data_IF_367936456156
#
_entry.id   IF_367936456156
#
_cell.length_a   1.000
_cell.length_b   1.000
_cell.length_c   1.000
_cell.angle_alpha   90.00
_cell.angle_beta   90.00
_cell.angle_gamma   90.00
#
_symmetry.space_group_name_H-M   'P 1'
#
loop_
_entity.id
_entity.type
_entity.pdbx_description
1 polymer ?
#
# COMPACT_ATOMS: atom_id res chain seq x y z
N UNK A 1 -25.65 12.11 -15.79
CA UNK A 1 -25.88 13.45 -15.34
C UNK A 1 -26.98 13.71 -14.35
N UNK A 2 -26.82 13.83 -12.56
CA UNK A 2 -27.85 14.12 -12.33
C UNK A 2 -29.14 14.49 -11.93
N UNK A 3 -30.17 13.35 -11.66
CA UNK A 3 -31.78 13.72 -12.20
C UNK A 3 -31.74 14.89 -11.56
N UNK A 4 -31.75 15.43 -10.51
CA UNK A 4 -31.54 16.65 -10.09
C UNK A 4 -31.22 17.91 -10.79
N UNK A 5 -29.70 18.03 -11.39
CA UNK A 5 -29.12 18.93 -12.63
C UNK A 5 -30.01 18.89 -14.10
N UNK A 6 -30.60 17.95 -14.37
CA UNK A 6 -31.56 18.06 -15.40
C UNK A 6 -32.82 18.19 -15.04
N UNK A 7 -33.13 18.51 -13.55
CA UNK A 7 -34.32 19.57 -13.79
C UNK A 7 -34.52 20.60 -13.53
N UNK A 8 -33.06 20.89 -13.27
CA UNK A 8 -32.65 22.38 -12.79
C UNK A 8 -32.31 23.12 -14.31
N UNK A 9 -31.77 22.46 -15.06
CA UNK A 9 -31.61 23.12 -16.29
C UNK A 9 -32.74 23.03 -16.94
N UNK A 10 -33.77 21.78 -16.91
CA UNK A 10 -35.20 22.46 -17.54
C UNK A 10 -36.10 23.16 -16.96
N UNK A 11 -35.66 23.63 -15.25
CA UNK A 11 -36.72 24.92 -15.43
C UNK A 11 -35.83 26.17 -15.36
N UNK A 12 -34.61 26.01 -15.76
CA UNK A 12 -33.89 27.44 -16.13
C UNK A 12 -34.67 27.55 -17.16
N UNK A 13 -34.58 26.46 -17.79
CA UNK A 13 -34.97 26.87 -19.92
C UNK A 13 -36.48 26.97 -19.85
N UNK A 14 -37.58 26.29 -19.15
CA UNK A 14 -39.06 27.34 -18.94
C UNK A 14 -38.79 28.90 -18.72
N UNK A 15 -38.05 28.89 -17.53
CA UNK A 15 -37.81 30.51 -17.23
C UNK A 15 -37.64 31.36 -18.25
N UNK A 16 -37.08 30.97 -18.93
CA UNK A 16 -35.88 31.91 -20.03
C UNK A 16 -36.90 32.04 -21.32
N UNK A 17 -37.90 30.72 -21.81
CA UNK A 17 -38.89 30.57 -22.49
C UNK A 17 -39.70 31.96 -22.10
N UNK A 18 -40.23 31.48 -20.58
CA UNK A 18 -40.98 32.31 -20.51
C UNK A 18 -40.70 33.60 -20.32
N UNK A 19 -39.22 34.32 -19.90
CA UNK A 19 -38.80 35.49 -19.55
C UNK A 19 -38.42 36.39 -21.49
N UNK A 20 -38.57 35.27 -22.48
CA UNK A 20 -38.65 35.58 -23.71
C UNK A 20 -39.93 35.99 -24.29
N UNK A 21 -40.82 35.37 -23.89
CA UNK A 21 -42.42 34.88 -24.50
C UNK A 21 -43.30 36.47 -23.69
N UNK A 22 -42.63 37.17 -22.64
CA UNK A 22 -43.27 38.45 -22.43
C UNK A 22 -42.44 39.35 -23.27
N UNK A 23 -41.84 39.47 -24.03
CA UNK A 23 -41.42 40.74 -24.43
C UNK A 23 -41.49 40.11 -26.36
N UNK A 24 -42.36 39.42 -26.67
CA UNK A 24 -42.91 38.86 -27.83
C UNK A 24 -44.00 39.67 -28.60
N UNK A 25 -43.99 40.28 -29.75
CA UNK A 25 -44.52 41.28 -30.18
C UNK A 25 -45.88 40.84 -30.59
N UNK A 26 -47.06 41.04 -30.84
CA UNK A 26 -48.28 41.27 -31.84
C UNK A 26 -48.84 39.23 -32.53
N UNK A 27 -50.16 39.18 -32.55
CA UNK A 27 -51.33 38.41 -32.52
C UNK A 27 -50.73 37.16 -33.50
N UNK A 28 -49.06 36.35 -32.82
CA UNK A 28 -48.66 35.08 -33.63
C UNK A 28 -49.74 34.03 -32.74
N UNK A 29 -50.36 32.98 -33.32
CA UNK A 29 -51.03 32.12 -32.88
C UNK A 29 -49.74 31.10 -32.20
N UNK A 30 -50.33 30.38 -31.14
CA UNK A 30 -49.34 29.49 -29.80
C UNK A 30 -47.82 29.99 -30.13
N UNK A 31 -47.35 30.76 -29.90
CA UNK A 31 -45.87 31.69 -29.89
C UNK A 31 -45.27 30.98 -28.57
N UNK A 32 -45.84 31.01 -27.40
CA UNK A 32 -45.30 30.21 -26.54
C UNK A 32 -44.78 29.07 -26.35
N UNK A 33 -45.69 28.12 -27.14
CA UNK A 33 -45.55 26.39 -28.09
C UNK A 33 -44.36 26.51 -28.59
N UNK A 34 -44.57 27.60 -30.06
CA UNK A 34 -43.42 27.66 -30.72
C UNK A 34 -41.91 28.10 -30.29
N UNK A 35 -42.02 29.03 -29.48
CA UNK A 35 -40.42 29.25 -28.82
C UNK A 35 -39.75 28.35 -27.81
N UNK A 36 -40.82 27.09 -27.07
CA UNK A 36 -40.61 26.11 -26.74
C UNK A 36 -40.01 25.12 -27.40
N UNK A 37 -40.79 24.79 -28.64
CA UNK A 37 -39.86 24.16 -29.76
C UNK A 37 -38.46 24.47 -30.63
N UNK A 38 -38.31 26.04 -30.48
CA UNK A 38 -37.33 26.70 -31.21
C UNK A 38 -36.20 26.46 -30.10
N UNK A 39 -36.49 26.42 -29.09
CA UNK A 39 -35.39 26.47 -27.72
C UNK A 39 -35.18 24.51 -27.43
N UNK A 40 -35.94 23.58 -27.54
CA UNK A 40 -35.91 22.06 -27.64
C UNK A 40 -34.91 21.77 -28.79
N UNK A 41 -35.25 22.74 -29.83
CA UNK A 41 -34.21 22.15 -31.15
C UNK A 41 -32.46 22.26 -31.00
N UNK A 42 -33.07 24.22 -30.45
CA UNK A 42 -31.33 24.72 -29.99
C UNK A 42 -30.70 23.71 -29.13
N UNK A 43 -31.36 22.90 -28.08
CA UNK A 43 -30.74 22.09 -27.17
C UNK A 43 -30.63 20.58 -27.68
N UNK A 44 -31.12 19.99 -28.85
CA UNK A 44 -30.91 18.94 -29.51
C UNK A 44 -29.29 18.77 -29.90
N UNK A 45 -29.34 17.79 -29.38
CA UNK A 45 -27.52 16.90 -29.68
C UNK A 45 -27.99 15.55 -29.86
N UNK A 46 -26.77 15.44 -30.89
CA UNK A 46 -26.50 14.00 -31.02
C UNK A 46 -25.08 13.14 -30.44
N UNK A 47 -25.26 12.19 -30.06
CA UNK A 47 -24.01 11.62 -29.52
C UNK A 47 -23.40 10.39 -30.71
N UNK A 48 -22.15 10.88 -30.85
CA UNK A 48 -21.64 9.92 -32.04
C UNK A 48 -20.63 9.39 -30.53
N UNK A 49 -20.10 8.29 -30.18
CA UNK A 49 -19.24 7.78 -28.69
C UNK A 49 -19.44 9.03 -27.98
N UNK A 50 -18.47 9.54 -27.26
CA UNK A 50 -18.32 10.02 -26.27
C UNK A 50 -18.35 12.07 -26.68
N UNK A 51 -18.64 12.13 -28.29
CA UNK A 51 -18.84 13.31 -28.35
C UNK A 51 -20.49 13.65 -28.82
N UNK A 52 -20.69 14.85 -27.91
CA UNK A 52 -21.67 15.35 -28.22
C UNK A 52 -21.73 16.31 -29.48
N UNK A 53 -22.64 16.30 -30.61
CA UNK A 53 -22.93 17.44 -31.31
C UNK A 53 -23.91 18.12 -31.70
N UNK A 54 -24.46 19.57 -31.41
CA UNK A 54 -25.23 20.32 -31.27
C UNK A 54 -25.99 20.08 -32.66
N UNK A 55 -26.55 19.14 -33.35
CA UNK A 55 -27.47 19.04 -34.62
C UNK A 55 -28.74 20.19 -35.36
N UNK A 56 -29.26 20.03 -33.68
CA UNK A 56 -30.44 20.87 -33.67
C UNK A 56 -30.25 21.97 -33.71
N UNK A 57 -29.33 22.81 -33.36
CA UNK A 57 -28.74 24.06 -33.60
C UNK A 57 -28.37 24.14 -34.99
N UNK A 58 -27.62 23.50 -35.26
CA UNK A 58 -26.81 23.84 -36.81
C UNK A 58 -28.58 23.23 -37.85
N UNK A 59 -29.18 22.71 -37.68
CA UNK A 59 -30.57 22.64 -38.29
C UNK A 59 -31.41 23.89 -38.48
N UNK A 60 -31.19 24.28 -37.32
CA UNK A 60 -32.07 25.30 -36.96
C UNK A 60 -30.95 26.79 -37.92
N UNK A 61 -29.75 27.13 -37.28
CA UNK A 61 -29.31 27.72 -38.72
C UNK A 61 -29.27 27.83 -40.11
N UNK A 62 -29.43 26.89 -40.55
CA UNK A 62 -29.66 25.79 -41.81
C UNK A 62 -30.80 26.26 -42.76
N UNK A 63 -31.79 25.97 -41.95
CA UNK A 63 -33.24 25.17 -42.12
C UNK A 63 -33.82 26.32 -41.90
N UNK A 64 -33.99 26.85 -40.79
CA UNK A 64 -35.12 27.27 -40.37
C UNK A 64 -34.87 29.38 -40.29
N UNK A 65 -35.71 29.90 -40.98
CA UNK A 65 -36.23 31.53 -41.19
C UNK A 65 -37.44 31.67 -41.06
N UNK A 66 -37.69 32.02 -39.48
CA UNK A 66 -39.07 32.12 -38.70
C UNK A 66 -39.18 33.59 -39.86
N UNK A 67 -40.45 33.72 -40.31
CA UNK A 67 -41.20 34.77 -40.67
C UNK A 67 -41.86 36.03 -39.65
N UNK A 68 -42.18 35.67 -38.70
CA UNK A 68 -42.63 36.18 -37.04
C UNK A 68 -42.10 35.91 -36.14
N UNK A 69 -42.14 36.96 -35.05
CA UNK A 69 -40.99 36.83 -33.77
C UNK A 69 -39.81 36.22 -34.10
N UNK A 70 -38.95 37.28 -34.89
CA UNK A 70 -37.81 36.77 -35.82
C UNK A 70 -36.83 36.70 -34.57
N UNK A 71 -36.46 37.30 -33.98
CA UNK A 71 -35.95 37.74 -32.59
C UNK A 71 -36.17 37.11 -31.50
N UNK A 72 -37.17 36.83 -31.41
CA UNK A 72 -37.39 35.96 -29.86
C UNK A 72 -37.52 34.21 -30.46
N UNK A 73 -38.00 33.68 -31.66
CA UNK A 73 -37.54 32.24 -32.07
C UNK A 73 -35.87 32.06 -32.21
N UNK A 74 -35.04 33.29 -32.71
CA UNK A 74 -33.92 33.27 -32.47
C UNK A 74 -33.54 33.40 -30.89
N UNK A 75 -33.70 34.42 -30.16
CA UNK A 75 -33.49 33.92 -28.94
C UNK A 75 -33.76 32.61 -27.90
N UNK A 76 -34.63 32.11 -28.47
CA UNK A 76 -35.31 31.09 -28.31
C UNK A 76 -34.83 29.59 -28.11
N UNK A 77 -33.83 29.83 -29.66
CA UNK A 77 -32.98 28.70 -29.92
C UNK A 77 -31.69 28.55 -29.52
N UNK A 78 -31.08 30.41 -29.35
CA UNK A 78 -29.62 30.73 -28.59
C UNK A 78 -30.07 29.65 -26.79
N UNK A 79 -30.82 30.00 -26.46
CA UNK A 79 -31.22 30.01 -25.04
C UNK A 79 -31.21 28.12 -25.35
N UNK A 80 -31.95 27.21 -25.86
CA UNK A 80 -31.56 25.73 -25.80
C UNK A 80 -30.09 25.51 -26.18
N UNK A 81 -29.46 26.19 -27.27
CA UNK A 81 -27.64 25.84 -27.40
C UNK A 81 -27.11 26.25 -26.19
N UNK A 82 -27.57 27.38 -25.75
CA UNK A 82 -26.44 27.66 -24.17
C UNK A 82 -26.76 26.39 -23.27
N UNK A 83 -28.26 25.66 -22.92
CA UNK A 83 -28.04 25.13 -21.91
C UNK A 83 -27.50 23.37 -22.02
N UNK A 84 -27.40 23.59 -23.69
CA UNK A 84 -26.58 22.48 -24.39
C UNK A 84 -24.97 22.65 -23.66
N UNK A 85 -24.81 24.05 -24.28
CA UNK A 85 -23.24 24.13 -24.12
C UNK A 85 -22.90 24.06 -22.46
N UNK A 86 -23.95 24.08 -21.63
CA UNK A 86 -23.80 23.99 -19.79
C UNK A 86 -23.76 22.77 -19.60
N UNK A 87 -24.91 21.90 -20.45
CA UNK A 87 -25.02 20.46 -19.98
C UNK A 87 -23.77 19.45 -20.63
N UNK A 88 -23.05 19.98 -21.50
CA UNK A 88 -21.54 19.51 -21.60
C UNK A 88 -20.25 20.05 -20.74
N UNK A 89 -20.50 21.14 -20.45
CA UNK A 89 -19.54 21.69 -19.32
C UNK A 89 -19.72 21.38 -17.45
N UNK A 90 -21.03 20.67 -17.10
CA UNK A 90 -21.27 20.23 -15.88
C UNK A 90 -20.91 18.92 -15.23
N UNK A 91 -20.19 18.30 -16.49
CA UNK A 91 -19.48 16.95 -16.30
C UNK A 91 -18.14 17.38 -15.87
N UNK A 92 -17.65 18.23 -16.66
CA UNK A 92 -16.40 18.58 -16.38
C UNK A 92 -15.96 19.61 -15.22
N UNK A 93 -16.78 20.78 -15.06
CA UNK A 93 -16.57 21.35 -13.46
C UNK A 93 -16.89 20.16 -12.42
N UNK A 94 -18.08 19.28 -12.24
CA UNK A 94 -17.93 18.38 -11.71
C UNK A 94 -16.68 17.22 -11.20
N UNK A 95 -16.25 16.98 -12.28
CA UNK A 95 -14.79 16.02 -12.10
C UNK A 95 -13.62 17.23 -11.71
N UNK A 96 -13.59 18.50 -11.88
CA UNK A 96 -12.49 19.45 -11.54
C UNK A 96 -12.57 19.87 -9.80
N UNK A 97 -13.72 19.78 -9.45
CA UNK A 97 -14.36 20.21 -8.17
C UNK A 97 -13.89 18.93 -7.03
N UNK A 98 -14.38 18.20 -8.04
CA UNK A 98 -13.99 16.68 -6.98
C UNK A 98 -12.80 16.77 -7.00
N UNK A 99 -11.94 16.22 -8.09
CA UNK A 99 -10.54 16.61 -7.84
C UNK A 99 -9.39 17.34 -7.39
N UNK A 100 -10.47 18.94 -7.21
CA UNK A 100 -9.19 19.92 -6.47
C UNK A 100 -8.60 19.35 -5.33
N UNK A 101 -7.12 19.83 -5.52
CA UNK A 101 -6.63 19.07 -4.29
C UNK A 101 -6.60 19.50 -3.18
N UNK A 102 -6.77 19.12 -2.24
CA UNK A 102 -7.08 19.58 -0.22
C UNK A 102 -5.84 19.74 0.45
N UNK A 103 -5.76 20.15 1.67
CA UNK A 103 -4.75 20.69 2.22
C UNK A 103 -4.81 20.90 3.33
N UNK A 104 -4.53 19.63 4.50
CA UNK A 104 -4.59 19.27 5.91
C UNK A 104 -3.29 19.82 6.46
N UNK A 105 -3.13 20.37 7.78
CA UNK A 105 -1.92 20.92 8.14
C UNK A 105 -2.05 19.59 9.58
N UNK A 106 -0.45 19.07 8.88
CA UNK A 106 0.03 18.08 10.55
C UNK A 106 -0.05 18.31 12.14
N UNK A 107 -0.38 17.96 12.69
CA UNK A 107 -0.13 18.04 14.18
C UNK A 107 0.95 18.41 15.23
N UNK A 108 2.05 17.31 14.04
CA UNK A 108 3.65 17.24 14.95
C UNK A 108 4.22 16.96 13.61
N UNK A 109 5.39 17.13 13.22
CA UNK A 109 6.62 16.98 12.63
C UNK A 109 7.60 16.34 12.94
N UNK A 110 7.47 15.54 14.37
CA UNK A 110 8.65 14.78 14.87
C UNK A 110 7.92 13.46 14.92
N UNK A 111 8.95 12.59 14.36
CA UNK A 111 8.92 11.00 14.14
C UNK A 111 8.43 10.58 15.83
N UNK A 112 9.10 11.33 16.98
CA UNK A 112 8.83 10.72 18.29
C UNK A 112 7.44 11.08 18.53
N UNK A 113 6.69 11.75 18.05
CA UNK A 113 5.14 12.74 18.41
C UNK A 113 4.25 12.45 17.27
N UNK A 114 4.37 12.30 16.48
CA UNK A 114 3.43 12.39 15.19
C UNK A 114 2.82 11.05 15.18
N UNK A 115 1.66 10.75 15.02
CA UNK A 115 0.60 9.62 15.25
C UNK A 115 0.25 9.75 14.05
N UNK A 116 1.01 8.64 12.96
CA UNK A 116 0.29 8.38 11.36
C UNK A 116 -1.15 8.13 11.30
N UNK A 117 -1.59 7.26 12.83
CA UNK A 117 -2.33 6.72 12.67
C UNK A 117 -3.73 7.69 12.87
N UNK A 118 -3.75 8.75 13.56
CA UNK A 118 -4.23 9.93 14.03
C UNK A 118 -4.61 10.92 12.72
N UNK A 119 -3.46 11.47 12.58
CA UNK A 119 -2.68 12.44 11.09
C UNK A 119 -3.80 11.65 9.97
N UNK A 120 -4.07 10.27 9.81
CA UNK A 120 -4.68 9.82 8.85
C UNK A 120 -6.39 10.00 9.16
N UNK A 121 -6.68 9.33 10.26
CA UNK A 121 -8.25 9.86 10.40
C UNK A 121 -8.12 11.21 10.57
N UNK A 122 -7.55 12.00 10.50
CA UNK A 122 -7.87 13.83 10.30
C UNK A 122 -8.21 13.67 9.27
N UNK A 123 -7.54 13.46 8.09
CA UNK A 123 -7.88 13.18 6.59
C UNK A 123 -8.60 12.38 6.11
N UNK A 124 -8.94 11.15 6.66
CA UNK A 124 -10.43 10.67 6.01
C UNK A 124 -11.89 11.67 6.65
N UNK A 125 -11.13 12.21 8.01
CA UNK A 125 -13.20 13.28 7.84
C UNK A 125 -12.73 14.12 6.87
N UNK A 126 -11.90 14.73 6.74
CA UNK A 126 -11.89 16.37 6.07
C UNK A 126 -12.47 15.63 4.64
N UNK A 127 -11.76 15.04 4.49
CA UNK A 127 -11.81 14.37 2.95
C UNK A 127 -13.18 13.40 2.79
N UNK A 128 -14.27 13.16 3.85
CA UNK A 128 -14.99 12.31 3.78
C UNK A 128 -14.85 10.91 3.37
N UNK A 129 -13.76 10.03 3.33
CA UNK A 129 -13.66 8.89 2.92
C UNK A 129 -14.35 8.09 3.37
N UNK A 130 -14.44 6.91 2.78
CA UNK A 130 -14.81 5.31 3.28
C UNK A 130 -13.91 4.75 4.72
N UNK A 131 -14.33 3.97 5.00
CA UNK A 131 -13.83 3.17 5.95
C UNK A 131 -12.31 2.43 5.31
N UNK A 132 -12.53 2.36 4.24
CA UNK A 132 -11.55 1.31 3.81
C UNK A 132 -10.41 1.61 2.28
N UNK A 133 -9.21 2.09 2.82
CA UNK A 133 -7.95 2.08 1.51
C UNK A 133 -7.04 1.28 1.79
N UNK A 134 -6.25 1.52 0.65
CA UNK A 134 -5.05 0.44 0.86
C UNK A 134 -3.78 0.98 0.53
N UNK A 135 -2.52 1.16 1.09
CA UNK A 135 -1.61 1.54 0.98
C UNK A 135 -0.80 0.88 -0.60
N UNK A 136 -0.61 1.78 -1.64
CA UNK A 136 0.24 1.96 -3.05
C UNK A 136 1.70 2.01 -2.84
N UNK A 137 2.01 3.00 -1.96
CA UNK A 137 3.53 3.24 -1.76
C UNK A 137 3.50 3.75 -0.57
N UNK A 138 4.48 4.33 0.18
CA UNK A 138 5.02 4.90 1.38
C UNK A 138 5.88 5.39 1.19
N UNK A 139 6.48 6.78 1.30
CA UNK A 139 7.90 7.44 1.19
C UNK A 139 7.91 8.27 2.14
N UNK A 140 9.14 8.06 3.67
CA UNK A 140 9.26 9.72 4.22
C UNK A 140 10.55 9.95 4.30
N UNK A 141 10.77 10.45 4.56
CA UNK A 141 12.48 11.52 5.28
C UNK A 141 12.37 12.30 6.62
N UNK A 142 13.28 11.77 7.14
CA UNK A 142 13.78 12.57 8.66
C UNK A 142 14.92 13.15 8.71
N UNK A 143 15.07 13.92 8.87
CA UNK A 143 16.70 14.55 9.61
C UNK A 143 17.03 13.45 10.28
N UNK A 144 18.29 13.46 11.01
CA UNK A 144 18.86 12.90 12.43
C UNK A 144 18.17 12.69 13.55
N UNK A 145 17.54 14.37 13.65
CA UNK A 145 16.94 14.44 15.09
C UNK A 145 15.34 14.05 15.03
N UNK A 146 15.27 13.31 13.99
CA UNK A 146 13.64 12.90 13.14
C UNK A 146 12.85 13.90 12.89
N UNK A 147 13.18 15.08 12.71
CA UNK A 147 12.52 16.13 11.83
C UNK A 147 11.95 15.82 10.64
N UNK A 148 10.33 15.63 10.33
CA UNK A 148 9.98 15.37 8.98
C UNK A 148 10.34 16.67 8.05
N UNK A 149 11.03 15.74 6.72
CA UNK A 149 11.33 16.26 5.48
C UNK A 149 10.72 16.60 4.55
N UNK A 150 9.93 15.11 4.29
CA UNK A 150 8.92 14.83 2.98
C UNK A 150 8.11 13.79 3.72
N UNK A 151 6.98 13.69 2.76
CA UNK A 151 5.69 12.60 3.32
C UNK A 151 5.38 12.48 1.54
N UNK A 152 5.10 11.07 0.95
CA UNK A 152 4.59 10.67 -0.03
C UNK A 152 3.83 9.74 -0.26
N UNK A 153 2.70 10.16 -0.36
CA UNK A 153 1.77 8.68 0.37
C UNK A 153 0.67 8.18 -1.00
N UNK A 154 1.28 7.23 -1.64
CA UNK A 154 -0.22 6.98 -2.65
C UNK A 154 -1.05 5.48 -1.84
N UNK A 155 -2.58 5.56 -2.29
CA UNK A 155 -3.37 5.06 -1.84
C UNK A 155 -4.48 4.59 -3.24
N UNK A 156 -5.04 3.68 -2.56
CA UNK A 156 -6.44 3.22 -3.08
C UNK A 156 -7.19 3.43 -2.28
N UNK A 157 -8.65 3.53 -2.85
CA UNK A 157 -9.75 3.32 -2.23
C UNK A 157 -10.75 3.06 -3.30
N UNK A 158 -11.20 1.32 -2.78
CA UNK A 158 -11.87 0.69 -3.64
C UNK A 158 -13.32 1.37 -3.78
N UNK A 159 -14.45 1.32 -5.26
CA UNK A 159 -15.90 1.90 -4.46
C UNK A 159 -16.40 0.80 -5.68
N UNK A 160 -17.94 0.93 -5.81
CA UNK A 160 -18.37 0.18 -5.81
C UNK A 160 -18.11 0.03 -8.02
N UNK A 161 -18.05 1.25 -8.23
CA UNK A 161 -17.91 1.39 -9.71
C UNK A 161 -16.32 2.11 -10.16
N UNK A 162 -15.49 1.20 -9.51
CA UNK A 162 -13.78 1.93 -9.56
C UNK A 162 -13.20 1.98 -8.20
N UNK A 163 -12.56 2.40 -8.66
CA UNK A 163 -11.42 3.55 -7.20
C UNK A 163 -11.45 4.73 -7.31
N UNK A 164 -10.74 4.96 -6.18
CA UNK A 164 -10.52 6.47 -5.85
C UNK A 164 -8.76 6.64 -5.38
N UNK A 165 -7.85 6.91 -6.42
CA UNK A 165 -6.60 7.19 -5.97
C UNK A 165 -6.43 8.38 -5.50
N UNK A 166 -5.74 8.14 -4.36
CA UNK A 166 -5.03 9.44 -3.50
C UNK A 166 -3.48 9.63 -3.70
N UNK A 167 -3.35 10.81 -3.58
CA UNK A 167 -2.15 11.19 -3.81
C UNK A 167 -1.74 12.43 -2.48
N UNK A 168 -1.05 12.16 -1.80
CA UNK A 168 -0.88 12.90 -0.49
C UNK A 168 0.97 13.36 -0.46
N UNK A 169 1.19 14.63 -0.51
CA UNK A 169 2.59 14.98 -0.51
C UNK A 169 2.52 15.96 0.15
N UNK A 170 3.51 16.17 1.33
CA UNK A 170 3.82 17.63 2.46
C UNK A 170 4.28 18.34 0.99
N UNK A 171 4.46 19.70 1.22
CA UNK A 171 4.65 20.96 0.53
C UNK A 171 6.01 21.61 1.43
N UNK A 172 6.22 22.33 0.98
CA UNK A 172 7.22 23.68 1.37
C UNK A 172 6.46 24.36 2.54
N UNK A 173 5.46 24.37 2.81
CA UNK A 173 4.91 25.22 4.22
C UNK A 173 4.67 24.11 5.20
N UNK A 174 4.75 23.03 4.45
CA UNK A 174 4.95 21.28 5.89
C UNK A 174 3.34 21.21 5.74
N UNK A 175 2.48 21.52 4.97
CA UNK A 175 1.15 21.42 4.59
C UNK A 175 0.85 19.78 3.55
N UNK A 176 -0.07 18.77 4.08
CA UNK A 176 0.02 18.10 3.71
C UNK A 176 -1.52 18.02 2.47
N UNK A 177 -0.42 18.24 0.79
CA UNK A 177 -1.36 18.72 -0.09
C UNK A 177 -1.89 17.46 -0.45
N UNK A 178 -3.31 16.94 -0.98
CA UNK A 178 -3.97 15.84 -1.08
C UNK A 178 -4.87 16.22 -2.27
N UNK A 179 -4.36 15.08 -3.35
CA UNK A 179 -5.03 15.08 -4.65
C UNK A 179 -5.75 13.75 -4.77
N UNK A 180 -6.84 13.50 -5.18
CA UNK A 180 -7.74 12.70 -5.74
C UNK A 180 -8.36 12.44 -6.92
N UNK A 181 -7.91 11.42 -8.05
CA UNK A 181 -8.74 11.09 -8.91
C UNK A 181 -9.30 9.40 -9.38
N UNK A 182 -10.82 9.93 -9.52
CA UNK A 182 -11.58 8.90 -9.99
C UNK A 182 -11.56 7.71 -11.52
N UNK A 183 -10.82 6.67 -11.41
CA UNK A 183 -11.19 6.05 -12.35
C UNK A 183 -12.38 5.18 -12.38
N UNK A 184 -13.01 4.53 -13.18
CA UNK A 184 -14.39 3.21 -13.36
C UNK A 184 -13.58 2.03 -14.53
N UNK A 185 -12.32 1.60 -14.33
CA UNK A 185 -12.43 0.60 -14.82
C UNK A 185 -11.08 0.17 -13.83
N UNK A 186 -11.79 -1.30 -13.73
CA UNK A 186 -11.64 -2.25 -12.11
C UNK A 186 -9.64 -2.78 -12.26
N UNK A 187 -9.52 -2.32 -10.81
CA UNK A 187 -8.48 -3.01 -10.97
C UNK A 187 -8.15 -4.19 -10.16
N UNK A 188 -7.65 -5.36 -9.65
CA UNK A 188 -7.70 -6.40 -8.53
C UNK A 188 -6.41 -5.71 -7.53
N UNK A 189 -7.26 -5.73 -6.58
CA UNK A 189 -6.47 -4.95 -5.19
C UNK A 189 -6.42 -6.27 -4.25
N UNK A 190 -4.93 -6.87 -4.60
CA UNK A 190 -4.86 -7.83 -3.86
C UNK A 190 -3.57 -7.84 -3.49
N UNK A 191 -3.21 -8.41 -1.98
CA UNK A 191 -2.21 -8.31 -0.99
C UNK A 191 -1.56 -7.12 -0.60
N UNK A 192 -2.62 -5.66 -0.85
CA UNK A 192 -1.86 -4.55 0.17
C UNK A 192 -2.23 -4.35 1.40
N UNK A 193 -2.21 -3.66 2.05
CA UNK A 193 -2.37 -2.92 3.75
C UNK A 193 -3.14 -2.04 3.38
N UNK A 194 -4.31 -2.32 4.43
CA UNK A 194 -4.99 -1.15 4.86
C UNK A 194 -4.16 -0.34 5.95
N UNK A 195 -4.66 0.93 5.21
CA UNK A 195 -4.46 2.20 5.55
C UNK A 195 -3.94 2.82 7.11
N UNK A 196 -5.08 1.91 7.44
CA UNK A 196 -5.34 2.68 9.43
C UNK A 196 -4.31 1.42 9.89
N UNK A 197 -4.35 0.11 9.41
CA UNK A 197 -3.36 -0.74 9.99
C UNK A 197 -1.89 -0.56 9.88
N UNK A 198 -1.37 -0.60 8.36
CA UNK A 198 -0.28 0.00 8.41
C UNK A 198 0.58 1.44 9.39
N UNK A 199 -0.42 2.40 9.12
CA UNK A 199 -0.09 3.54 9.93
C UNK A 199 -0.07 2.78 11.65
N UNK A 200 -0.56 2.35 12.23
CA UNK A 200 -0.50 2.14 13.10
C UNK A 200 0.72 1.20 13.81
N UNK A 201 1.45 0.41 12.79
CA UNK A 201 2.42 -0.13 13.02
C UNK A 201 4.07 0.86 12.71
N UNK A 202 3.91 2.22 11.74
CA UNK A 202 4.58 2.99 11.80
C UNK A 202 4.33 3.87 12.98
N UNK A 203 3.34 4.19 13.65
CA UNK A 203 3.94 4.65 15.08
C UNK A 203 4.23 4.06 16.21
N UNK A 204 4.61 2.91 16.27
CA UNK A 204 6.16 2.18 17.24
C UNK A 204 7.25 2.50 16.85
N UNK A 205 7.86 3.16 15.75
CA UNK A 205 8.50 3.62 15.36
C UNK A 205 9.20 4.54 16.54
N UNK A 206 10.99 4.94 16.33
CA UNK A 206 11.07 5.84 17.43
C UNK A 206 12.25 6.20 16.48
N UNK A 207 13.01 7.54 16.17
CA UNK A 207 13.65 8.43 15.57
C UNK A 207 15.32 7.88 16.17
N UNK A 208 15.38 7.57 17.96
CA UNK A 208 16.53 7.00 18.13
C UNK A 208 16.61 5.25 17.58
N UNK A 209 15.95 4.12 17.01
CA UNK A 209 15.97 2.91 16.09
C UNK A 209 17.33 3.54 15.54
N UNK A 210 17.37 5.03 14.61
CA UNK A 210 17.65 5.39 12.82
C UNK A 210 18.92 6.24 13.51
N UNK A 211 19.24 5.99 14.73
CA UNK A 211 20.57 6.72 14.85
C UNK A 211 21.82 6.29 14.78
N UNK A 212 22.71 6.96 14.36
CA UNK A 212 24.21 6.33 14.22
C UNK A 212 25.57 7.22 13.65
N UNK A 213 26.94 7.12 14.01
CA UNK A 213 27.72 8.32 13.97
C UNK A 213 27.16 9.36 12.61
N UNK A 214 27.70 8.77 11.92
CA UNK A 214 28.08 9.03 10.33
C UNK A 214 26.45 9.42 9.65
N UNK A 215 25.53 8.82 10.04
CA UNK A 215 24.01 9.43 9.67
C UNK A 215 23.40 10.46 9.73
N UNK A 216 22.83 11.64 8.82
CA UNK A 216 22.31 12.92 8.27
C UNK A 216 20.56 12.83 8.44
N UNK A 217 20.38 11.30 7.73
CA UNK A 217 19.16 11.61 7.38
C UNK A 217 18.99 10.21 6.97
N UNK A 218 17.57 10.18 7.28
CA UNK A 218 16.97 8.58 7.02
C UNK A 218 15.47 8.47 6.15
N UNK A 219 15.23 7.20 5.48
CA UNK A 219 13.82 7.19 5.14
C UNK A 219 13.28 6.26 5.27
N UNK A 220 12.07 6.42 5.41
CA UNK A 220 11.12 4.75 5.41
C UNK A 220 10.52 4.72 3.95
N UNK A 221 10.85 3.34 3.70
CA UNK A 221 9.73 3.36 2.85
C UNK A 221 9.06 2.20 2.24
N UNK A 222 7.63 1.89 1.61
CA UNK A 222 7.18 0.65 1.32
C UNK A 222 6.37 0.29 0.51
N UNK A 223 6.03 -0.65 -0.10
CA UNK A 223 5.36 -0.51 -1.26
C UNK A 223 3.93 -0.92 -1.05
N UNK A 224 3.81 -1.26 0.44
CA UNK A 224 2.55 -1.80 0.99
C UNK A 224 2.15 -3.26 0.64
N UNK A 225 2.89 -4.05 -0.38
CA UNK A 225 1.92 -4.73 0.00
C UNK A 225 2.77 -5.91 0.47
N UNK A 226 2.31 -7.70 0.92
CA UNK A 226 2.54 -8.10 1.57
C UNK A 226 3.38 -9.37 1.15
N UNK A 227 4.62 -9.26 1.06
CA UNK A 227 5.56 -10.00 0.35
C UNK A 227 6.19 -11.03 1.37
N UNK A 228 7.09 -12.20 0.48
CA UNK A 228 7.65 -13.49 0.85
C UNK A 228 8.86 -12.45 1.87
N UNK A 229 9.57 -12.89 2.49
CA UNK A 229 10.93 -12.05 3.12
C UNK A 229 11.54 -13.22 3.78
N UNK A 230 13.00 -13.42 2.81
CA UNK A 230 13.85 -14.28 3.49
C UNK A 230 15.36 -13.86 3.15
N UNK A 231 15.65 -12.45 3.22
CA UNK A 231 16.60 -11.42 3.24
C UNK A 231 17.66 -11.78 4.58
N UNK A 232 19.07 -12.53 4.34
CA UNK A 232 19.71 -12.64 5.46
C UNK A 232 20.35 -11.62 5.92
N UNK A 233 20.96 -10.58 4.79
CA UNK A 233 22.24 -9.76 4.72
C UNK A 233 21.97 -8.22 6.12
N UNK A 234 20.61 -8.30 6.04
CA UNK A 234 19.63 -6.58 6.60
C UNK A 234 19.67 -7.02 8.19
N UNK A 235 19.92 -6.00 8.93
CA UNK A 235 19.33 -6.05 10.01
C UNK A 235 17.48 -6.18 10.11
N UNK A 236 16.68 -6.80 10.95
CA UNK A 236 15.60 -7.33 10.64
C UNK A 236 14.98 -6.93 11.96
N UNK A 237 13.75 -6.38 11.80
CA UNK A 237 13.07 -6.28 13.38
C UNK A 237 11.23 -6.56 12.84
N UNK A 238 10.89 -6.74 13.85
CA UNK A 238 8.97 -7.27 13.62
C UNK A 238 8.64 -6.22 14.85
N UNK A 239 7.49 -5.13 14.00
CA UNK A 239 7.08 -4.45 14.49
C UNK A 239 5.73 -5.67 15.69
N UNK A 240 5.04 -5.77 16.24
CA UNK A 240 4.50 -6.20 16.79
C UNK A 240 3.00 -5.12 16.75
N UNK A 241 1.78 -5.90 16.76
CA UNK A 241 0.41 -5.56 17.16
C UNK A 241 0.11 -4.84 18.31
N UNK A 242 0.96 -5.13 19.60
CA UNK A 242 0.87 -4.41 20.28
C UNK A 242 1.93 -3.12 20.53
N UNK A 243 2.38 -2.54 19.19
CA UNK A 243 3.22 -1.13 19.50
C UNK A 243 4.37 -1.84 19.62
N UNK A 244 5.38 -3.34 20.00
CA UNK A 244 6.63 -3.26 20.09
C UNK A 244 6.98 -4.05 19.01
N UNK A 245 8.44 -3.33 19.55
CA UNK A 245 9.90 -3.39 17.97
C UNK A 245 10.86 -4.39 18.74
N UNK A 246 10.93 -5.91 18.20
CA UNK A 246 11.54 -7.13 18.39
C UNK A 246 12.56 -7.34 17.16
N UNK A 247 13.62 -7.59 17.63
CA UNK A 247 14.52 -8.33 16.36
C UNK A 247 14.29 -9.72 16.22
N UNK A 248 14.30 -9.83 14.99
CA UNK A 248 14.42 -10.90 13.54
C UNK A 248 15.78 -12.12 13.49
N UNK A 249 15.98 -13.02 13.67
CA UNK A 249 17.20 -13.73 13.99
C UNK A 249 16.84 -14.87 12.43
N UNK A 250 17.82 -15.10 12.12
CA UNK A 250 17.95 -15.81 10.75
C UNK A 250 17.05 -17.02 10.21
N UNK A 251 17.02 -17.84 11.90
CA UNK A 251 16.07 -19.12 12.08
C UNK A 251 15.03 -18.83 11.95
N UNK A 252 14.31 -17.79 12.06
CA UNK A 252 12.94 -17.39 12.10
C UNK A 252 12.40 -17.24 10.60
N UNK A 253 13.12 -17.10 9.60
CA UNK A 253 12.47 -17.14 8.14
C UNK A 253 12.30 -18.53 7.61
N UNK A 254 11.51 -18.76 6.53
CA UNK A 254 11.08 -17.81 5.69
C UNK A 254 9.46 -16.85 6.40
N UNK A 255 9.43 -15.49 6.12
CA UNK A 255 8.06 -15.01 7.02
C UNK A 255 7.49 -13.97 5.70
N UNK A 256 6.27 -14.32 6.12
CA UNK A 256 4.96 -13.14 4.73
C UNK A 256 4.99 -11.77 5.73
N UNK A 257 5.12 -10.94 5.08
CA UNK A 257 4.51 -9.69 5.67
C UNK A 257 4.69 -8.35 5.01
N UNK A 258 4.35 -7.68 5.41
CA UNK A 258 4.66 -5.97 4.68
C UNK A 258 6.08 -5.61 5.26
N UNK A 259 6.79 -5.29 3.76
CA UNK A 259 8.03 -4.96 3.96
C UNK A 259 7.84 -3.25 4.43
N UNK A 260 8.72 -2.47 5.90
CA UNK A 260 9.22 -1.37 5.59
C UNK A 260 10.63 -1.02 5.42
N UNK A 261 11.61 -0.59 4.34
CA UNK A 261 12.89 -0.12 4.32
C UNK A 261 13.12 0.94 4.87
N UNK A 262 14.41 1.09 5.60
CA UNK A 262 14.67 1.92 6.01
C UNK A 262 15.97 1.87 6.21
N UNK A 263 16.08 3.07 5.25
CA UNK A 263 17.77 3.59 4.74
C UNK A 263 18.18 4.68 5.48
N UNK A 264 19.64 4.73 6.16
CA UNK A 264 20.79 5.82 6.79
C UNK A 264 21.45 6.57 5.60
N UNK A 265 21.52 7.54 5.54
CA UNK A 265 22.61 8.14 4.94
C UNK A 265 23.60 9.53 5.44
N UNK A 266 24.63 9.39 5.05
CA UNK A 266 25.92 10.28 5.41
C UNK A 266 25.86 11.74 4.51
N UNK A 267 25.35 12.04 3.60
CA UNK A 267 24.83 13.04 2.79
C UNK A 267 23.68 14.31 3.40
N UNK A 268 23.87 15.52 2.57
CA UNK A 268 22.41 16.35 2.90
C UNK A 268 21.16 15.72 1.53
N UNK A 269 20.30 15.80 2.47
CA UNK A 269 19.02 15.33 1.97
C UNK A 269 18.50 16.30 0.83
N UNK A 270 18.59 15.32 -0.22
CA UNK A 270 18.30 16.39 -1.90
C UNK A 270 17.21 16.33 -2.63
N UNK A 271 16.84 15.36 -2.26
CA UNK A 271 15.07 14.34 -2.66
C UNK A 271 15.50 13.39 -3.97
N UNK A 272 16.60 13.08 -3.99
CA UNK A 272 17.32 12.29 -5.19
C UNK A 272 18.62 11.04 -4.29
N UNK A 273 17.58 9.72 -3.94
CA UNK A 273 18.55 8.86 -3.12
C UNK A 273 19.34 8.51 -4.25
N UNK A 274 20.21 8.50 -4.95
CA UNK A 274 21.43 7.93 -5.53
C UNK A 274 22.36 7.75 -4.69
N UNK A 275 22.44 8.09 -3.27
CA UNK A 275 23.62 8.01 -1.75
C UNK A 275 23.07 6.58 -1.65
N UNK A 276 24.69 5.55 -1.21
CA UNK A 276 24.78 4.53 -1.04
C UNK A 276 23.82 4.71 0.84
N UNK A 277 23.05 3.63 0.50
CA UNK A 277 22.87 2.97 2.05
C UNK A 277 23.74 2.92 2.88
N UNK A 278 23.82 3.57 4.18
CA UNK A 278 24.70 3.49 5.12
C UNK A 278 24.46 2.56 6.10
N UNK A 279 23.06 2.66 6.77
CA UNK A 279 22.26 1.66 7.77
C UNK A 279 21.01 1.34 6.85
N UNK A 280 21.45 0.02 7.16
CA UNK A 280 19.90 -0.54 6.01
C UNK A 280 19.14 -1.80 6.71
N UNK A 281 18.08 -1.72 7.66
CA UNK A 281 17.01 -1.93 8.28
C UNK A 281 15.89 -2.27 7.77
N UNK A 282 15.30 -3.35 7.72
CA UNK A 282 14.07 -4.23 7.16
C UNK A 282 13.12 -4.29 8.52
N UNK A 283 11.87 -3.20 8.45
CA UNK A 283 10.79 -3.92 9.70
C UNK A 283 9.64 -4.23 8.98
N UNK A 284 9.40 -5.37 9.12
CA UNK A 284 8.21 -6.34 9.02
C UNK A 284 6.99 -6.02 9.84
N UNK A 285 5.84 -5.88 9.04
CA UNK A 285 4.77 -5.44 9.55
C UNK A 285 3.92 -6.16 9.16
N UNK A 286 2.69 -6.52 10.27
CA UNK A 286 1.96 -7.54 9.96
C UNK A 286 2.09 -8.94 9.81
N UNK A 287 3.07 -9.37 10.24
CA UNK A 287 3.46 -10.65 10.15
C UNK A 287 2.63 -11.99 10.33
N UNK A 288 3.07 -12.77 8.90
CA UNK A 288 2.43 -14.52 9.25
C UNK A 288 3.19 -14.83 8.99
N UNK A 289 3.30 -16.28 9.48
CA UNK A 289 3.91 -17.44 9.41
C UNK A 289 3.38 -18.14 8.14
N UNK A 290 3.77 -18.16 6.91
CA UNK A 290 3.09 -18.52 5.49
C UNK A 290 2.34 -19.95 6.55
N UNK A 291 1.07 -20.47 6.04
CA UNK A 291 0.51 -22.10 6.51
C UNK A 291 1.47 -22.74 5.00
N UNK A 292 2.63 -23.23 5.93
CA UNK A 292 3.05 -24.45 5.14
C UNK A 292 2.46 -25.54 5.58
N UNK A 293 1.60 -26.65 4.88
CA UNK A 293 1.85 -27.90 5.44
C UNK A 293 2.33 -28.34 5.96
N UNK A 294 2.27 -28.72 7.16
CA UNK A 294 3.01 -29.42 7.85
C UNK A 294 3.35 -30.62 7.32
N UNK A 295 4.71 -31.16 6.91
CA UNK A 295 5.07 -31.90 5.85
C UNK A 295 6.27 -32.61 6.61
N UNK A 296 6.74 -34.08 6.26
CA UNK A 296 7.71 -34.93 6.95
C UNK A 296 8.85 -33.78 6.14
N UNK A 297 9.30 -33.13 5.19
CA UNK A 297 10.00 -32.49 4.90
C UNK A 297 10.22 -31.14 5.15
N UNK A 298 9.36 -30.62 5.72
CA UNK A 298 9.77 -28.98 6.51
C UNK A 298 9.91 -28.79 8.06
N UNK A 299 9.25 -30.10 8.61
CA UNK A 299 9.18 -30.23 10.13
C UNK A 299 10.43 -29.80 10.61
N UNK A 300 11.23 -29.93 10.57
CA UNK A 300 12.60 -29.43 10.67
C UNK A 300 12.95 -28.19 10.61
N UNK A 301 12.70 -28.09 9.66
CA UNK A 301 12.60 -26.15 9.42
C UNK A 301 11.79 -25.39 10.01
N UNK A 302 10.50 -25.75 10.67
CA UNK A 302 9.15 -25.36 11.13
C UNK A 302 10.39 -25.23 12.67
N UNK A 303 10.98 -26.41 13.19
CA UNK A 303 11.30 -26.66 14.46
C UNK A 303 12.36 -25.82 14.78
N UNK A 304 12.87 -25.61 13.83
CA UNK A 304 14.52 -24.39 13.83
C UNK A 304 14.06 -23.32 14.46
N UNK A 305 12.60 -22.55 14.40
CA UNK A 305 12.15 -21.32 14.89
C UNK A 305 12.21 -21.07 16.21
N UNK A 306 12.33 -22.42 16.96
CA UNK A 306 12.49 -22.39 18.06
C UNK A 306 14.08 -21.93 18.36
N UNK A 307 14.56 -21.08 19.65
CA UNK A 307 15.59 -20.38 19.79
C UNK A 307 16.49 -21.58 20.36
N UNK A 308 16.07 -22.66 20.64
CA UNK A 308 17.06 -23.36 21.66
C UNK A 308 17.35 -24.65 20.91
N UNK A 309 16.36 -24.84 19.90
CA UNK A 309 16.59 -25.80 19.08
C UNK A 309 17.73 -25.32 17.76
N UNK A 310 17.60 -24.31 17.51
CA UNK A 310 18.14 -24.00 16.79
C UNK A 310 20.07 -23.56 16.88
N UNK A 311 20.05 -22.97 18.32
CA UNK A 311 20.89 -22.69 18.68
C UNK A 311 21.96 -24.25 18.83
N UNK A 312 20.80 -25.58 19.24
CA UNK A 312 21.79 -26.75 19.13
C UNK A 312 21.98 -27.19 17.54
N UNK A 313 21.42 -26.68 16.64
CA UNK A 313 21.78 -27.08 15.34
C UNK A 313 23.14 -26.40 14.72
N UNK A 314 22.81 -24.90 15.08
CA UNK A 314 24.03 -23.99 15.32
C UNK A 314 25.52 -24.43 15.40
N UNK A 315 25.50 -25.33 17.08
CA UNK A 315 26.31 -26.29 17.66
C UNK A 315 26.81 -27.28 16.81
N UNK A 316 26.27 -28.32 16.41
CA UNK A 316 26.16 -29.30 15.59
C UNK A 316 26.32 -29.51 14.16
N UNK A 317 26.40 -27.86 13.22
CA UNK A 317 26.43 -28.45 11.82
C UNK A 317 27.34 -27.61 11.19
N UNK A 318 28.08 -27.70 10.03
CA UNK A 318 28.65 -26.63 9.26
C UNK A 318 29.89 -26.45 10.22
N UNK A 319 30.36 -25.08 9.84
CA UNK A 319 31.93 -24.58 11.04
C UNK A 319 32.12 -24.94 12.06
N UNK A 320 30.87 -24.82 12.90
CA UNK A 320 30.70 -25.22 14.13
C UNK A 320 31.28 -26.12 14.64
N UNK A 321 31.08 -27.38 14.03
CA UNK A 321 32.21 -28.71 14.79
C UNK A 321 33.04 -29.14 14.04
N UNK A 322 33.95 -27.93 13.46
CA UNK A 322 35.24 -28.49 13.04
C UNK A 322 35.97 -27.11 12.13
N UNK A 323 37.36 -27.53 12.51
CA UNK A 323 38.29 -26.39 11.98
C UNK A 323 39.91 -26.81 11.46
N UNK A 324 40.04 -25.94 10.68
CA UNK A 324 41.11 -26.29 9.64
C UNK A 324 42.46 -25.57 10.05
N UNK A 325 43.18 -25.57 10.75
CA UNK A 325 44.77 -25.02 10.83
C UNK A 325 45.81 -26.01 10.80
N UNK A 326 46.73 -24.85 9.89
CA UNK A 326 47.89 -25.66 9.16
C UNK A 326 48.13 -27.33 8.59
N UNK A 327 46.56 -27.36 8.04
CA UNK A 327 46.54 -28.95 7.37
C UNK A 327 46.46 -29.71 8.75
N UNK A 328 46.00 -29.70 9.41
CA UNK A 328 45.64 -30.47 10.57
C UNK A 328 43.71 -30.23 10.88
N UNK A 329 42.93 -31.04 10.59
CA UNK A 329 41.32 -30.89 10.55
C UNK A 329 41.34 -31.42 11.89
N UNK A 330 40.42 -30.76 12.68
CA UNK A 330 39.93 -30.47 14.07
C UNK A 330 38.56 -31.03 14.00
N UNK A 331 37.92 -31.82 14.81
CA UNK A 331 36.24 -31.59 15.32
C UNK A 331 35.91 -31.58 16.46
N UNK A 332 34.93 -30.98 16.64
CA UNK A 332 34.21 -30.41 18.17
C UNK A 332 33.86 -32.17 18.42
N UNK A 333 33.95 -32.65 19.65
CA UNK A 333 33.07 -33.70 20.14
C UNK A 333 33.54 -33.57 21.65
N UNK A 334 32.53 -33.43 22.56
CA UNK A 334 31.88 -33.00 23.63
C UNK A 334 32.79 -31.81 24.19
N UNK A 335 32.54 -30.58 23.36
CA UNK A 335 33.59 -29.80 23.51
C UNK A 335 34.95 -29.57 23.65
N UNK A 336 35.65 -30.63 22.79
CA UNK A 336 36.91 -30.99 22.71
C UNK A 336 37.38 -31.20 21.04
N UNK A 337 38.28 -29.73 20.89
CA UNK A 337 39.37 -30.36 19.59
C UNK A 337 39.83 -31.69 19.58
N UNK A 338 39.21 -33.26 18.57
CA UNK A 338 39.71 -34.07 18.11
C UNK A 338 40.50 -34.03 16.67
N UNK A 339 41.90 -34.14 16.99
CA UNK A 339 42.43 -34.07 15.80
C UNK A 339 41.68 -35.85 14.75
N UNK A 340 41.20 -35.26 13.29
CA UNK A 340 40.92 -36.64 12.47
C UNK A 340 41.16 -35.77 11.72
N UNK A 341 41.05 -37.09 10.53
CA UNK A 341 41.50 -37.55 8.58
C UNK A 341 40.80 -36.65 8.13
N UNK A 342 40.97 -35.49 6.92
CA UNK A 342 40.89 -34.84 6.29
C UNK A 342 39.03 -35.72 5.82
N UNK A 343 39.03 -36.95 4.90
CA UNK A 343 37.93 -37.45 4.77
C UNK A 343 36.98 -37.42 5.96
N UNK A 344 37.32 -37.47 7.02
CA UNK A 344 36.12 -37.81 8.08
C UNK A 344 36.02 -36.24 8.36
N UNK A 345 36.91 -35.29 8.29
CA UNK A 345 36.34 -34.05 8.40
C UNK A 345 34.99 -33.08 7.68
N UNK A 346 35.75 -33.59 6.00
CA UNK A 346 34.47 -33.33 5.30
C UNK A 346 33.68 -34.15 5.36
N UNK A 347 33.56 -35.53 5.54
CA UNK A 347 32.13 -36.20 5.95
C UNK A 347 31.26 -35.18 6.73
N UNK A 348 31.81 -34.94 8.02
CA UNK A 348 31.17 -34.60 9.17
C UNK A 348 30.65 -33.02 8.55
N UNK A 349 31.28 -32.22 8.03
CA UNK A 349 31.07 -30.84 7.39
C UNK A 349 29.97 -30.78 6.57
N UNK A 350 29.61 -31.78 6.10
CA UNK A 350 28.70 -32.29 4.69
C UNK A 350 27.54 -33.09 5.40
N UNK A 351 27.63 -34.13 5.84
CA UNK A 351 26.26 -35.11 6.37
C UNK A 351 25.66 -34.03 7.60
N UNK A 352 24.07 -33.94 6.97
CA UNK A 352 23.10 -33.63 7.71
C UNK A 352 22.61 -34.43 8.90
N UNK A 353 22.83 -33.79 9.93
CA UNK A 353 22.02 -34.60 11.28
C UNK A 353 21.63 -35.96 11.21
N UNK A 354 21.15 -37.23 11.67
CA UNK A 354 20.88 -38.23 11.57
C UNK A 354 19.34 -37.91 12.11
N UNK A 355 18.34 -38.01 10.93
CA UNK A 355 16.82 -37.84 11.37
C UNK A 355 15.94 -38.97 11.42
N UNK A 356 15.48 -39.23 12.72
CA UNK A 356 14.23 -40.18 12.90
C UNK A 356 13.19 -39.13 13.22
N UNK A 357 11.96 -39.83 12.31
CA UNK A 357 10.43 -39.28 12.20
C UNK A 357 9.55 -39.63 12.21
N UNK A 358 8.78 -39.58 12.99
CA UNK A 358 7.54 -39.99 13.60
C UNK A 358 6.58 -39.41 13.98
N UNK A 359 5.40 -40.28 13.21
CA UNK A 359 3.74 -38.82 13.59
C UNK A 359 2.83 -39.82 14.33
N UNK A 360 2.70 -39.35 15.61
CA UNK A 360 1.64 -40.02 17.25
C UNK A 360 0.66 -38.91 17.10
N UNK A 361 -0.61 -39.05 16.97
CA UNK A 361 -1.99 -38.38 17.05
C UNK A 361 -1.75 -36.49 16.83
N UNK A 362 -1.41 -36.40 15.71
CA UNK A 362 -0.96 -35.19 15.05
C UNK A 362 0.12 -34.65 15.50
N UNK A 363 1.00 -35.19 16.31
CA UNK A 363 2.49 -34.60 16.44
C UNK A 363 3.34 -35.39 15.84
N UNK A 364 4.16 -34.29 15.21
CA UNK A 364 5.52 -34.88 14.92
C UNK A 364 6.70 -35.06 15.81
N UNK A 365 7.10 -36.14 16.21
CA UNK A 365 8.46 -36.76 16.91
C UNK A 365 9.71 -36.70 16.21
N UNK A 366 10.71 -35.86 16.14
CA UNK A 366 11.70 -35.85 15.21
C UNK A 366 12.85 -36.19 16.49
N UNK A 367 13.37 -36.94 16.93
CA UNK A 367 14.78 -37.31 16.95
C UNK A 367 16.00 -37.13 16.28
N UNK A 368 16.97 -36.39 16.20
CA UNK A 368 17.63 -35.83 15.40
C UNK A 368 19.54 -35.99 16.23
N UNK A 369 20.07 -36.79 15.51
CA UNK A 369 21.33 -37.09 16.47
C UNK A 369 22.70 -36.25 15.54
N UNK A 370 23.73 -35.88 16.35
CA UNK A 370 25.02 -35.24 15.65
C UNK A 370 26.21 -35.58 16.01
N UNK A 371 27.13 -36.76 15.85
CA UNK A 371 28.03 -37.05 17.02
C UNK A 371 29.12 -36.16 17.16
N UNK A 372 29.07 -34.67 16.38
CA UNK A 372 29.81 -33.93 16.49
C UNK A 372 29.36 -32.20 17.32
N UNK A 373 30.09 -31.61 18.15
CA UNK A 373 29.27 -30.35 18.33
C UNK A 373 29.73 -30.77 19.79
N UNK A 374 29.07 -29.74 20.79
CA UNK A 374 28.56 -29.76 22.20
C UNK A 374 27.85 -30.51 22.69
N UNK A 375 28.00 -31.48 23.46
CA UNK A 375 26.68 -32.13 24.22
C UNK A 375 25.63 -31.50 24.77
N UNK A 376 24.52 -31.83 24.61
CA UNK A 376 24.03 -33.15 24.61
C UNK A 376 24.14 -33.30 22.75
N UNK A 377 24.49 -34.57 22.06
CA UNK A 377 24.49 -34.78 20.90
C UNK A 377 23.29 -35.29 20.60
N UNK A 378 21.87 -35.88 21.15
CA UNK A 378 20.37 -35.37 20.30
C UNK A 378 19.94 -34.70 20.79
N UNK A 379 18.97 -34.31 20.02
CA UNK A 379 17.53 -33.93 20.18
C UNK A 379 16.43 -33.93 20.09
N UNK A 380 15.75 -35.20 20.95
CA UNK A 380 14.11 -34.93 20.51
C UNK A 380 12.91 -34.23 20.35
N UNK A 381 12.28 -33.56 19.51
CA UNK A 381 12.00 -32.97 19.36
C UNK A 381 10.12 -33.07 19.15
N UNK A 382 9.18 -32.31 19.76
CA UNK A 382 7.94 -32.34 19.37
C UNK A 382 7.00 -31.02 18.74
N UNK A 383 6.36 -31.66 17.57
CA UNK A 383 6.26 -30.24 16.84
C UNK A 383 4.69 -30.70 16.88
N UNK A 384 3.80 -29.94 16.52
CA UNK A 384 1.80 -29.85 16.51
C UNK A 384 1.87 -30.01 14.83
N UNK A 385 1.62 -31.56 14.44
CA UNK A 385 1.13 -31.54 12.84
C UNK A 385 0.23 -30.96 11.83
N UNK A 386 -0.41 -29.65 13.09
CA UNK A 386 -1.78 -28.53 12.24
C UNK A 386 -0.82 -27.46 12.47
N UNK A 387 -0.15 -27.14 13.11
CA UNK A 387 0.63 -25.54 13.34
C UNK A 387 1.78 -25.51 12.85
N UNK A 388 2.46 -26.17 13.02
CA UNK A 388 3.92 -26.44 12.82
C UNK A 388 4.72 -25.71 13.71
N UNK A 389 3.94 -26.11 14.97
CA UNK A 389 4.84 -25.09 16.20
C UNK A 389 5.04 -26.08 17.19
N UNK A 390 6.28 -25.67 18.08
CA UNK A 390 7.03 -26.46 18.75
C UNK A 390 6.39 -26.99 19.91
N UNK A 391 5.83 -28.28 20.73
CA UNK A 391 5.04 -28.47 21.54
C UNK A 391 6.51 -28.91 22.84
N UNK A 392 7.46 -29.18 22.42
CA UNK A 392 8.32 -29.44 23.76
C UNK A 392 9.51 -30.12 22.92
N UNK A 393 10.56 -30.29 23.68
CA UNK A 393 11.82 -31.21 22.91
C UNK A 393 12.67 -31.18 24.58
N UNK A 394 13.44 -31.64 24.00
CA UNK A 394 14.49 -33.25 25.13
C UNK A 394 15.70 -32.87 24.28
N UNK A 395 16.94 -32.69 25.19
CA UNK A 395 17.97 -32.89 25.32
C UNK A 395 18.72 -34.39 25.64
N UNK A 396 19.32 -34.64 25.11
CA UNK A 396 19.98 -35.95 25.60
C UNK A 396 21.10 -36.26 25.53
#
# INVERSE_FOLDING_TARGET
>A
MDKAIMLDLFLLQVIGVFYIYNRSKEEESQVLLKLFGYSILGAFSFAINSIKLPIGFIIFLLFFKPGENIKRKREAAFLGFAVFLISIAIPFFQKTVYEWPRVVELEDYHLDKISFEEEWKNVQEELGMGNYAVIDSFETAFDKEGELYSLDISLTEPVIDGFIYYHLQLDEEKNLKIRRYRNEEGMMIDGKSEVIYFFRHLDALSSEMFKGPDIQYYTLSSSGNREGYAVREAEKFLVTDSGGVEKIEDHQFPLEGIMLDVCGFAGEYNGNNHEMCTLNQHFLLDVTFPELEVTKDNILDLARRDKEINEWFENHTGESVGNEKNGVFTLKKDGKDIEVKEEEYITALKETPYVTLNEVDKIWIAEVEHPYGDAPHTIEIRVNAVTGKVIDYFFR
#
